data_IF_526955076566
#
_entry.id   IF_526955076566
#
_cell.length_a   1.000
_cell.length_b   1.000
_cell.length_c   1.000
_cell.angle_alpha   90.00
_cell.angle_beta   90.00
_cell.angle_gamma   90.00
#
_symmetry.space_group_name_H-M   'P 1'
#
loop_
_entity.id
_entity.type
_entity.pdbx_description
1 polymer ?
#
# COMPACT_ATOMS: atom_id res chain seq x y z
N UNK A 1 7.11 25.49 41.96
CA UNK A 1 6.09 26.35 41.51
C UNK A 1 6.63 27.05 40.14
N UNK A 2 6.25 26.20 38.82
CA UNK A 2 4.91 25.46 38.55
C UNK A 2 5.00 24.87 37.12
N UNK A 3 4.83 24.01 36.64
CA UNK A 3 4.36 23.32 35.62
C UNK A 3 4.09 21.52 35.38
N UNK A 4 2.51 21.38 35.68
CA UNK A 4 1.75 20.03 34.84
C UNK A 4 2.44 20.14 33.91
N UNK A 5 2.71 19.00 33.33
CA UNK A 5 2.25 18.18 31.93
C UNK A 5 2.16 16.78 32.15
N UNK A 6 1.05 16.10 32.19
CA UNK A 6 0.56 14.93 32.28
C UNK A 6 0.84 14.97 30.76
N UNK A 7 1.93 14.11 30.00
CA UNK A 7 1.55 12.95 29.09
C UNK A 7 1.15 11.94 29.11
N UNK A 8 0.09 11.34 29.52
CA UNK A 8 -0.22 10.03 29.38
C UNK A 8 0.70 9.39 28.00
N UNK A 9 1.59 8.47 28.24
CA UNK A 9 2.14 7.50 27.04
C UNK A 9 1.35 6.61 27.02
N UNK A 10 0.72 6.72 26.01
CA UNK A 10 -0.05 6.25 25.40
C UNK A 10 0.35 4.78 24.85
N UNK A 11 0.22 3.58 25.49
CA UNK A 11 0.54 2.05 25.29
C UNK A 11 0.20 2.15 23.78
N UNK A 12 1.23 2.00 23.02
CA UNK A 12 0.81 1.72 21.24
C UNK A 12 1.15 -0.31 21.67
N UNK A 13 -0.18 -0.54 22.53
CA UNK A 13 -0.02 -2.08 21.80
C UNK A 13 -0.17 -2.12 20.73
N UNK A 14 0.77 -2.18 19.71
CA UNK A 14 0.81 -2.94 18.32
C UNK A 14 1.05 -4.42 18.49
N UNK A 15 -0.15 -5.27 18.95
CA UNK A 15 0.11 -6.40 19.21
C UNK A 15 -1.46 -6.61 17.84
N UNK A 16 -1.29 -6.63 16.64
CA UNK A 16 -2.26 -7.39 15.61
C UNK A 16 -1.51 -8.52 15.40
N UNK A 17 -2.10 -9.53 15.56
CA UNK A 17 -1.90 -10.80 15.06
C UNK A 17 -2.07 -10.50 13.51
N UNK A 18 -1.47 -11.83 12.81
CA UNK A 18 -1.26 -11.45 11.14
C UNK A 18 -2.58 -11.72 10.49
N UNK A 19 -3.60 -10.26 10.31
CA UNK A 19 -3.99 -9.69 9.11
C UNK A 19 -3.35 -8.69 8.10
N UNK A 20 -2.96 -8.75 7.22
CA UNK A 20 -2.11 -7.49 6.40
C UNK A 20 -3.27 -6.19 6.50
N UNK A 21 -3.02 -5.39 7.25
CA UNK A 21 -3.46 -3.76 7.50
C UNK A 21 -3.09 -2.97 6.48
N UNK A 22 -3.97 -2.23 5.94
CA UNK A 22 -3.79 -1.29 4.76
C UNK A 22 -2.72 -0.80 5.34
N UNK A 23 -2.33 0.00 6.48
CA UNK A 23 -0.76 0.64 7.08
C UNK A 23 0.51 0.10 6.22
N UNK A 24 0.59 -1.08 6.33
CA UNK A 24 1.57 -2.19 5.22
C UNK A 24 1.75 -1.83 4.22
N UNK A 25 0.18 -1.90 3.90
CA UNK A 25 0.05 -1.63 1.97
C UNK A 25 0.51 -0.41 1.86
N UNK A 26 -0.08 0.38 2.04
CA UNK A 26 0.33 2.22 2.37
C UNK A 26 1.74 2.12 2.70
N UNK A 27 2.74 1.71 3.74
CA UNK A 27 3.82 1.63 3.52
C UNK A 27 4.78 1.37 2.31
N UNK A 28 4.11 -0.06 1.80
CA UNK A 28 5.14 -0.14 0.82
C UNK A 28 4.62 1.09 -0.43
N UNK A 29 3.50 0.88 -0.70
CA UNK A 29 3.32 1.88 -1.60
C UNK A 29 3.70 3.67 -1.70
N UNK A 30 4.55 3.76 -0.69
CA UNK A 30 4.98 5.32 -0.09
C UNK A 30 6.27 5.01 -0.70
N UNK A 31 7.00 3.84 -0.93
CA UNK A 31 8.56 3.61 -1.82
C UNK A 31 8.12 4.09 -3.20
N UNK A 32 6.91 4.51 -4.06
CA UNK A 32 6.68 4.69 -4.81
C UNK A 32 5.69 6.16 -5.33
N UNK A 33 5.90 7.05 -4.24
CA UNK A 33 4.99 8.57 -3.96
C UNK A 33 5.47 8.84 -4.63
N UNK A 34 6.99 9.10 -5.44
CA UNK A 34 7.13 9.90 -6.34
C UNK A 34 6.33 10.28 -7.70
N UNK A 35 6.49 8.44 -8.05
CA UNK A 35 5.80 8.20 -9.02
C UNK A 35 3.78 8.46 -9.25
N UNK A 36 3.31 8.25 -8.09
CA UNK A 36 2.36 7.96 -7.78
C UNK A 36 1.61 9.75 -7.94
N UNK A 37 2.41 10.79 -7.47
CA UNK A 37 2.49 12.16 -6.98
C UNK A 37 2.36 12.80 -8.54
N UNK A 38 3.44 12.29 -9.22
CA UNK A 38 3.98 13.29 -10.46
C UNK A 38 4.07 12.34 -11.97
N UNK A 39 3.44 10.69 -11.52
CA UNK A 39 3.16 10.12 -12.60
C UNK A 39 4.45 9.89 -13.51
N UNK A 40 5.91 10.20 -12.97
CA UNK A 40 7.32 10.08 -13.62
C UNK A 40 7.98 10.37 -12.34
N UNK A 41 9.31 9.63 -12.99
CA UNK A 41 9.36 8.84 -13.77
C UNK A 41 9.45 7.60 -13.67
N UNK A 42 8.64 6.44 -14.64
CA UNK A 42 8.55 5.11 -14.58
C UNK A 42 9.40 4.18 -13.70
N UNK A 43 8.37 4.01 -12.70
CA UNK A 43 8.87 2.42 -11.67
C UNK A 43 9.75 1.55 -13.07
N UNK A 44 10.79 0.78 -12.45
CA UNK A 44 11.32 0.29 -13.43
C UNK A 44 12.08 -1.27 -12.47
N UNK A 45 11.82 -2.06 -12.65
CA UNK A 45 12.83 -3.61 -11.69
C UNK A 45 13.57 -3.06 -11.15
N UNK A 46 14.19 -3.71 -9.72
CA UNK A 46 15.24 -2.93 -9.00
C UNK A 46 15.45 -1.96 -8.83
N UNK A 47 14.14 -1.08 -8.34
CA UNK A 47 13.86 0.02 -7.91
C UNK A 47 13.43 -0.19 -6.73
N UNK A 48 13.53 0.67 -5.60
CA UNK A 48 12.91 0.22 -4.01
C UNK A 48 11.39 0.13 -4.05
N UNK A 49 10.78 1.09 -5.45
CA UNK A 49 9.59 1.20 -5.49
C UNK A 49 8.88 -0.50 -5.86
N UNK A 50 9.37 -0.82 -7.03
CA UNK A 50 9.24 -2.48 -7.74
C UNK A 50 9.65 -3.82 -6.67
N UNK A 51 10.57 -3.50 -6.07
CA UNK A 51 10.81 -4.10 -4.61
C UNK A 51 9.78 -4.32 -3.40
N UNK A 52 9.43 -3.39 -3.16
CA UNK A 52 8.15 -3.06 -2.30
C UNK A 52 6.92 -3.82 -3.13
N UNK A 53 6.49 -3.82 -4.55
CA UNK A 53 5.34 -4.51 -5.50
C UNK A 53 5.84 -5.56 -5.27
N UNK A 54 6.93 -6.09 -5.20
CA UNK A 54 7.53 -7.60 -4.91
C UNK A 54 7.23 -8.15 -3.70
N UNK A 55 7.16 -7.17 -2.75
CA UNK A 55 7.05 -7.26 -1.17
C UNK A 55 5.55 -7.52 -1.18
N UNK A 56 5.10 -6.58 -1.60
CA UNK A 56 3.37 -6.56 -1.11
C UNK A 56 2.67 -7.96 -2.29
N UNK A 57 3.47 -8.61 -3.34
CA UNK A 57 2.86 -9.70 -4.24
C UNK A 57 3.35 -10.87 -2.82
N UNK A 58 4.39 -11.01 -2.27
CA UNK A 58 4.56 -12.04 -1.45
C UNK A 58 3.51 -12.04 -0.28
N UNK A 59 3.26 -10.97 0.55
CA UNK A 59 2.54 -10.83 1.41
C UNK A 59 0.62 -10.82 0.76
N UNK A 60 0.43 -10.71 -0.40
CA UNK A 60 -0.44 -10.82 -1.25
C UNK A 60 -1.01 -12.80 -1.64
N UNK A 61 0.10 -13.44 -1.24
CA UNK A 61 -0.41 -15.00 -1.60
C UNK A 61 -1.16 -15.45 -1.23
N UNK A 62 -1.53 -15.40 0.06
CA UNK A 62 -2.43 -16.40 0.88
C UNK A 62 -3.62 -15.60 0.55
N UNK A 63 -5.04 -16.31 -0.04
CA UNK A 63 -6.65 -15.88 -0.17
C UNK A 63 -6.60 -14.59 0.39
N UNK A 64 -6.71 -14.64 2.04
CA UNK A 64 -7.33 -14.06 3.20
C UNK A 64 -6.24 -12.68 2.76
N UNK A 65 -5.23 -12.62 2.94
CA UNK A 65 -4.49 -11.38 2.69
C UNK A 65 -4.28 -10.89 1.33
N UNK A 66 -4.54 -11.66 0.15
CA UNK A 66 -5.09 -10.90 -1.10
C UNK A 66 -6.32 -10.03 -1.15
N UNK A 67 -7.24 -10.59 -0.30
CA UNK A 67 -8.60 -9.67 -0.26
C UNK A 67 -8.47 -8.55 0.62
N UNK A 68 -7.49 -8.62 1.44
CA UNK A 68 -7.19 -7.63 2.24
C UNK A 68 -6.38 -6.39 1.28
N UNK A 69 -5.49 -6.92 1.02
CA UNK A 69 -4.43 -6.39 -0.01
C UNK A 69 -5.16 -5.11 -1.09
N UNK A 70 -6.13 -6.08 -1.37
CA UNK A 70 -6.75 -5.73 -2.88
C UNK A 70 -7.89 -4.21 -2.36
N UNK A 71 -8.37 -4.71 -1.56
CA UNK A 71 -9.26 -3.44 -0.39
C UNK A 71 -8.48 -2.34 -0.15
N UNK A 72 -7.40 -2.68 0.72
CA UNK A 72 -6.58 -1.77 0.89
C UNK A 72 -6.12 -1.05 -0.22
N UNK A 73 -5.57 -1.31 -1.79
CA UNK A 73 -5.28 -0.88 -3.10
C UNK A 73 -6.20 -0.47 -3.68
N UNK A 74 -7.98 -0.75 -3.56
CA UNK A 74 -8.75 -0.16 -3.77
C UNK A 74 -9.57 1.21 -3.41
N UNK A 75 -8.96 1.45 -1.81
CA UNK A 75 -9.70 2.46 -0.93
C UNK A 75 -8.25 3.81 -1.28
N UNK A 76 -7.06 2.94 -1.46
CA UNK A 76 -6.20 4.00 -1.78
C UNK A 76 -5.95 5.14 -2.97
N UNK A 77 -6.56 4.21 -4.17
CA UNK A 77 -7.14 4.68 -5.55
C UNK A 77 -8.05 5.72 -5.48
N UNK A 78 -9.25 5.45 -4.35
CA UNK A 78 -9.99 6.55 -4.29
C UNK A 78 -9.71 7.44 -3.72
N UNK A 79 -8.63 7.30 -2.37
CA UNK A 79 -8.47 8.74 -1.79
C UNK A 79 -7.07 9.44 -2.63
N UNK A 80 -6.77 9.08 -3.59
CA UNK A 80 -5.61 9.25 -4.59
C UNK A 80 -5.93 10.13 -5.83
N UNK A 81 -7.31 10.19 -5.71
CA UNK A 81 -8.13 10.66 -7.03
C UNK A 81 -6.88 12.19 -7.20
N UNK A 82 -6.39 12.67 -8.18
CA UNK A 82 -6.96 12.18 -9.81
C UNK A 82 -5.62 11.23 -10.31
N UNK A 83 -4.57 10.73 -9.17
CA UNK A 83 -3.63 9.88 -9.55
C UNK A 83 -3.34 8.14 -9.29
N UNK A 84 -4.74 7.82 -9.28
CA UNK A 84 -5.61 6.55 -9.05
C UNK A 84 -4.90 5.76 -10.26
N UNK A 85 -4.97 6.23 -11.27
CA UNK A 85 -4.19 5.35 -12.51
C UNK A 85 -2.37 5.00 -12.68
N UNK A 86 -1.96 6.12 -11.73
CA UNK A 86 -0.66 5.90 -11.24
C UNK A 86 -0.54 4.59 -10.53
N UNK A 87 -1.39 4.59 -9.18
CA UNK A 87 -1.28 3.39 -8.38
C UNK A 87 -1.93 1.88 -9.43
N UNK A 88 -2.78 2.05 -9.90
CA UNK A 88 -3.25 0.74 -10.76
C UNK A 88 -2.19 0.11 -11.80
N UNK A 89 -1.25 1.34 -13.11
CA UNK A 89 -0.20 0.92 -13.19
C UNK A 89 0.77 0.78 -13.06
N UNK A 90 1.74 0.60 -11.26
CA UNK A 90 2.82 0.42 -10.77
C UNK A 90 3.08 -0.89 -11.30
N UNK A 91 2.24 -1.83 -11.03
CA UNK A 91 2.04 -3.60 -10.62
C UNK A 91 2.60 -4.04 -12.41
N UNK A 92 2.30 -3.04 -13.35
CA UNK A 92 2.82 -3.56 -14.56
C UNK A 92 3.87 -2.71 -15.08
N UNK A 93 4.35 -1.97 -14.26
CA UNK A 93 5.55 -1.33 -14.58
C UNK A 93 6.88 -2.00 -14.07
N UNK A 94 6.33 -2.67 -13.14
CA UNK A 94 7.01 -3.43 -12.08
C UNK A 94 7.42 -4.67 -12.73
N UNK A 95 6.28 -5.08 -13.59
CA UNK A 95 6.23 -6.90 -13.67
C UNK A 95 5.71 -7.97 -12.92
N UNK A 96 4.67 -7.61 -12.03
CA UNK A 96 4.47 -7.92 -10.66
C UNK A 96 3.08 -8.28 -10.96
N UNK A 97 2.40 -9.45 -10.43
CA UNK A 97 1.35 -9.58 -10.39
C UNK A 97 0.47 -10.06 -9.29
N UNK A 98 0.01 -9.37 -9.14
CA UNK A 98 -0.70 -9.63 -7.63
C UNK A 98 -2.19 -10.39 -7.46
N UNK A 99 -2.44 -11.07 -8.23
CA UNK A 99 -3.33 -12.41 -8.48
C UNK A 99 -4.48 -11.59 -8.80
N UNK A 100 -4.53 -10.23 -8.87
CA UNK A 100 -6.16 -9.72 -9.28
C UNK A 100 -5.61 -8.32 -10.21
N UNK A 101 -6.26 -8.11 -11.36
CA UNK A 101 -6.35 -6.52 -11.92
C UNK A 101 -6.62 -5.25 -10.64
N UNK A 102 -5.76 -4.15 -10.97
CA UNK A 102 -6.10 -3.22 -10.70
C UNK A 102 -6.93 -2.09 -11.16
N UNK A 103 -7.51 -2.27 -10.89
CA UNK A 103 -8.93 -1.30 -11.72
C UNK A 103 -10.08 -0.40 -10.69
N UNK A 104 -10.75 1.01 -10.95
CA UNK A 104 -11.82 1.32 -10.27
C UNK A 104 -12.80 0.58 -9.74
N UNK A 105 -13.24 -0.81 -10.76
CA UNK A 105 -13.95 -1.69 -10.75
C UNK A 105 -13.38 -2.71 -10.35
N UNK A 106 -12.72 -3.01 -9.76
CA UNK A 106 -12.16 -4.12 -8.89
C UNK A 106 -12.51 -5.27 -8.13
N UNK A 107 -13.56 -6.01 -7.97
CA UNK A 107 -14.11 -6.42 -6.86
C UNK A 107 -13.26 -7.79 -6.41
N UNK A 108 -12.67 -7.24 -4.82
CA UNK A 108 -11.71 -8.46 -3.83
C UNK A 108 -12.83 -9.45 -3.01
N UNK A 109 -13.51 -9.76 -3.76
CA UNK A 109 -14.32 -11.08 -3.62
C UNK A 109 -13.83 -12.37 -3.74
#
# INVERSE_FOLDING_TARGET
MTATMMIASLLFLGAAEAAVDCATVTALLSTCSTFIAYGTPDPYPGTPCCDAMTTLNMVAEPLEDRHAVCTCIMGLIDAYSPNATAIATLAGFCGVSLGFSISPNTDCN
#
